data_IF_726509150377
#
_entry.id   IF_726509150377
#
_cell.length_a   1.000
_cell.length_b   1.000
_cell.length_c   1.000
_cell.angle_alpha   90.00
_cell.angle_beta   90.00
_cell.angle_gamma   90.00
#
_symmetry.space_group_name_H-M   'P 1'
#
loop_
_entity.id
_entity.type
_entity.pdbx_description
1 polymer ?
#
# COMPACT_ATOMS: atom_id res chain seq x y z
N UNK A 1 0.42 7.16 -22.52
CA UNK A 1 0.22 5.71 -23.24
C UNK A 1 -0.34 5.70 -24.36
N UNK A 2 -1.29 5.42 -24.63
CA UNK A 2 -1.80 5.34 -26.17
C UNK A 2 -0.68 6.10 -27.62
N UNK A 3 0.23 7.07 -26.95
CA UNK A 3 0.43 7.80 -27.89
C UNK A 3 2.36 6.71 -27.99
N UNK A 4 2.66 6.39 -26.95
CA UNK A 4 3.89 6.14 -26.65
C UNK A 4 3.77 4.30 -27.25
N UNK A 5 2.70 4.19 -27.13
CA UNK A 5 2.25 2.93 -27.77
C UNK A 5 1.83 2.26 -29.06
N UNK A 6 1.64 3.39 -30.02
CA UNK A 6 1.40 3.32 -31.28
C UNK A 6 2.19 2.50 -32.71
N UNK A 7 3.17 2.45 -32.02
CA UNK A 7 4.08 1.71 -33.00
C UNK A 7 4.59 0.55 -32.35
N UNK A 8 3.60 0.15 -31.23
CA UNK A 8 4.17 -1.25 -30.90
C UNK A 8 3.34 -2.23 -31.08
N UNK A 9 3.72 -3.27 -30.95
CA UNK A 9 2.62 -4.61 -31.35
C UNK A 9 2.19 -5.20 -29.88
N UNK A 10 1.44 -4.63 -29.56
CA UNK A 10 0.43 -5.13 -28.74
C UNK A 10 -0.57 -6.30 -28.89
N UNK A 11 -0.33 -7.33 -27.94
CA UNK A 11 -1.26 -8.66 -28.01
C UNK A 11 -2.93 -7.93 -27.77
N UNK A 12 -3.65 -8.92 -27.98
CA UNK A 12 -4.55 -8.43 -27.43
C UNK A 12 -5.20 -8.42 -26.21
N UNK A 13 -4.67 -8.85 -25.20
CA UNK A 13 -5.05 -8.70 -23.96
C UNK A 13 -4.78 -8.01 -23.31
N UNK A 14 -3.82 -6.95 -23.87
CA UNK A 14 -3.30 -5.06 -23.37
C UNK A 14 -4.72 -4.56 -23.00
N UNK A 15 -4.89 -3.95 -21.67
CA UNK A 15 -5.54 -2.61 -21.34
C UNK A 15 -4.92 -1.62 -20.68
N UNK A 16 -4.59 -1.00 -21.63
CA UNK A 16 -3.45 0.31 -20.56
C UNK A 16 -4.72 1.22 -20.24
N UNK A 17 -6.17 0.58 -19.98
CA UNK A 17 -6.61 1.63 -18.71
C UNK A 17 -6.37 1.51 -17.23
N UNK A 18 -6.06 -0.07 -17.25
CA UNK A 18 -5.75 -0.73 -16.16
C UNK A 18 -4.12 0.16 -15.95
N UNK A 19 -3.49 0.25 -16.47
CA UNK A 19 -1.96 0.24 -16.34
C UNK A 19 -2.26 2.48 -15.90
N UNK A 20 -3.07 2.94 -16.81
CA UNK A 20 -3.32 4.11 -16.25
C UNK A 20 -3.84 4.40 -14.81
N UNK A 21 -4.83 3.69 -14.48
CA UNK A 21 -4.76 3.97 -12.63
C UNK A 21 -3.97 3.63 -11.90
N UNK A 22 -3.05 2.42 -12.27
CA UNK A 22 -1.74 2.04 -11.64
C UNK A 22 -1.06 3.21 -11.61
N UNK A 23 -0.57 4.29 -12.27
CA UNK A 23 0.13 5.08 -12.39
C UNK A 23 -0.04 6.19 -12.29
N UNK A 24 -1.08 6.69 -11.18
CA UNK A 24 -0.80 8.14 -10.93
C UNK A 24 0.02 8.89 -10.47
N UNK A 25 0.39 10.21 -10.95
CA UNK A 25 1.23 11.40 -11.03
C UNK A 25 2.25 10.99 -11.80
N UNK A 26 2.78 9.78 -12.59
CA UNK A 26 3.36 9.69 -13.76
C UNK A 26 3.32 10.69 -14.72
N UNK A 27 4.68 11.45 -15.38
CA UNK A 27 4.83 12.36 -16.40
C UNK A 27 4.40 11.81 -17.60
N UNK A 28 4.51 12.32 -18.87
CA UNK A 28 4.95 11.77 -19.98
C UNK A 28 5.94 11.43 -20.23
N UNK A 29 7.16 11.75 -19.49
CA UNK A 29 8.68 10.89 -19.72
C UNK A 29 8.04 9.23 -18.81
N UNK A 30 7.71 9.83 -17.71
CA UNK A 30 7.83 8.32 -16.91
C UNK A 30 6.52 6.89 -17.87
N UNK A 31 5.75 7.71 -18.27
CA UNK A 31 5.01 6.86 -18.63
C UNK A 31 5.73 6.16 -20.02
N UNK A 32 6.52 7.29 -20.95
CA UNK A 32 7.26 6.56 -21.72
C UNK A 32 8.12 5.58 -21.25
N UNK A 33 9.29 5.68 -20.46
CA UNK A 33 9.87 5.08 -19.66
C UNK A 33 9.32 3.53 -19.65
N UNK A 34 8.01 3.79 -18.75
CA UNK A 34 7.14 2.03 -18.38
C UNK A 34 7.16 1.35 -20.03
N UNK A 35 6.35 2.16 -21.17
CA UNK A 35 6.32 1.59 -22.00
C UNK A 35 7.59 0.85 -22.68
N UNK A 36 8.94 1.70 -22.61
CA UNK A 36 10.21 1.36 -23.61
C UNK A 36 10.38 0.11 -22.56
N UNK A 37 10.20 -0.26 -20.93
CA UNK A 37 10.25 -1.20 -20.01
C UNK A 37 9.61 -2.72 -20.81
N UNK A 38 8.33 -2.39 -20.73
CA UNK A 38 7.69 -3.02 -21.33
C UNK A 38 8.10 -4.02 -22.73
N UNK A 39 8.43 -3.46 -23.43
CA UNK A 39 9.01 -3.86 -24.21
C UNK A 39 10.08 -4.68 -24.35
N UNK A 40 10.98 -4.09 -23.66
CA UNK A 40 12.09 -4.76 -23.45
C UNK A 40 11.75 -6.33 -21.99
N UNK A 41 11.12 -6.32 -21.52
CA UNK A 41 10.45 -7.48 -21.14
C UNK A 41 10.12 -8.84 -22.26
N UNK A 42 8.99 -7.84 -23.18
CA UNK A 42 8.70 -9.07 -24.26
C UNK A 42 10.20 -9.72 -24.91
N UNK A 43 11.02 -8.53 -25.30
CA UNK A 43 12.19 -8.64 -26.26
C UNK A 43 12.83 -9.88 -25.43
N UNK A 44 13.07 -10.00 -24.38
CA UNK A 44 13.98 -10.66 -23.41
C UNK A 44 13.02 -12.10 -23.17
N UNK A 45 12.38 -12.17 -23.67
CA UNK A 45 11.51 -13.38 -24.01
C UNK A 45 11.11 -14.13 -24.97
N UNK A 46 11.58 -13.42 -26.25
CA UNK A 46 11.82 -13.36 -27.38
C UNK A 46 10.12 -13.23 -28.24
N UNK A 47 9.68 -13.13 -27.56
CA UNK A 47 8.02 -12.38 -27.67
C UNK A 47 7.60 -11.71 -28.97
N UNK A 48 6.79 -11.72 -29.81
CA UNK A 48 6.90 -10.55 -30.96
C UNK A 48 5.46 -10.06 -31.24
N UNK A 49 4.82 -9.97 -29.88
CA UNK A 49 4.00 -8.79 -29.03
C UNK A 49 4.50 -8.63 -27.58
N UNK A 50 4.13 -6.94 -27.29
CA UNK A 50 3.90 -6.88 -25.70
C UNK A 50 2.68 -7.13 -25.13
N UNK A 51 2.67 -8.19 -23.87
CA UNK A 51 1.12 -8.92 -23.59
C UNK A 51 1.15 -7.64 -22.32
N UNK A 52 0.03 -7.89 -21.52
CA UNK A 52 0.02 -7.02 -20.33
C UNK A 52 0.73 -7.57 -19.12
N UNK A 53 1.15 -8.95 -18.73
CA UNK A 53 2.11 -9.20 -17.97
C UNK A 53 3.65 -8.66 -18.36
N UNK A 54 3.80 -8.13 -19.49
CA UNK A 54 4.91 -7.46 -19.50
C UNK A 54 4.84 -5.77 -19.30
N UNK A 55 3.39 -5.16 -19.44
CA UNK A 55 3.32 -4.09 -18.68
C UNK A 55 3.23 -4.14 -17.16
N UNK A 56 2.91 -4.81 -16.29
CA UNK A 56 2.86 -5.02 -15.14
C UNK A 56 4.00 -5.50 -14.66
N UNK A 57 4.94 -6.20 -15.28
CA UNK A 57 6.16 -6.56 -14.80
C UNK A 57 7.43 -4.68 -14.87
N UNK A 58 7.08 -4.35 -16.37
CA UNK A 58 7.74 -3.13 -16.30
C UNK A 58 7.21 -1.84 -14.97
N UNK A 59 5.57 -2.06 -15.03
CA UNK A 59 5.30 -0.90 -14.30
C UNK A 59 5.67 -1.32 -12.46
N UNK A 60 6.11 -2.61 -12.40
CA UNK A 60 6.89 -2.94 -10.90
C UNK A 60 8.09 -2.53 -10.93
N UNK A 61 8.70 -2.32 -11.91
CA UNK A 61 9.87 -2.03 -11.97
C UNK A 61 10.51 -0.89 -11.90
N UNK A 62 9.51 -0.04 -12.56
CA UNK A 62 9.25 1.38 -12.61
C UNK A 62 8.54 2.07 -11.17
N UNK A 63 7.94 1.21 -10.71
CA UNK A 63 7.21 2.20 -9.53
C UNK A 63 8.28 1.93 -7.99
N UNK A 64 8.78 0.32 -7.82
CA UNK A 64 9.34 0.05 -7.06
C UNK A 64 10.67 -0.30 -6.87
N UNK A 65 10.92 -0.66 -8.05
CA UNK A 65 12.43 -0.36 -8.40
C UNK A 65 12.72 -2.11 -9.38
N UNK A 66 13.97 -2.38 -9.36
CA UNK A 66 14.14 -3.70 -10.16
C UNK A 66 14.24 -5.05 -9.13
N UNK A 67 13.47 -6.07 -9.65
CA UNK A 67 13.41 -7.39 -8.85
C UNK A 67 15.00 -7.91 -8.31
N UNK A 68 14.71 -8.26 -6.99
CA UNK A 68 16.03 -8.68 -6.63
C UNK A 68 16.39 -10.09 -6.31
N UNK A 69 16.63 -10.64 -7.35
CA UNK A 69 16.94 -12.25 -7.73
C UNK A 69 18.10 -12.67 -6.52
N UNK A 70 18.78 -11.82 -6.57
CA UNK A 70 20.06 -12.33 -5.75
C UNK A 70 19.84 -12.24 -3.98
N UNK A 71 19.03 -11.76 -3.51
CA UNK A 71 18.31 -11.84 -1.97
C UNK A 71 17.74 -13.14 -1.52
N UNK A 72 18.79 -13.90 -0.93
CA UNK A 72 18.76 -14.61 -0.04
C UNK A 72 17.54 -14.71 1.13
N UNK A 73 16.00 -14.84 0.83
CA UNK A 73 15.61 -14.42 2.23
C UNK A 73 15.01 -15.72 2.81
N UNK A 74 15.03 -16.20 3.99
CA UNK A 74 14.77 -17.62 4.96
C UNK A 74 13.36 -17.52 4.64
N UNK A 75 13.08 -18.97 5.02
CA UNK A 75 11.68 -19.38 4.57
C UNK A 75 10.70 -18.82 5.20
N UNK A 76 11.54 -18.55 7.20
CA UNK A 76 11.09 -17.12 7.82
C UNK A 76 10.20 -16.27 7.82
N UNK A 77 11.48 -15.32 7.46
CA UNK A 77 11.37 -14.23 6.70
C UNK A 77 10.27 -13.81 5.40
N UNK A 78 9.85 -15.03 4.49
CA UNK A 78 9.03 -15.30 3.37
C UNK A 78 8.02 -15.54 4.47
N UNK A 79 7.84 -16.34 5.44
CA UNK A 79 6.48 -16.54 6.00
C UNK A 79 6.25 -15.45 6.77
N UNK A 80 6.70 -14.48 7.23
CA UNK A 80 6.31 -13.40 8.02
C UNK A 80 5.97 -12.61 7.07
N UNK A 81 6.65 -12.68 6.01
CA UNK A 81 5.66 -11.16 4.82
C UNK A 81 4.84 -11.89 4.32
N UNK A 82 4.90 -13.02 3.88
CA UNK A 82 3.22 -13.75 3.28
C UNK A 82 2.04 -13.28 4.55
N UNK A 83 2.00 -13.71 5.59
CA UNK A 83 1.12 -12.81 6.89
C UNK A 83 1.09 -11.43 6.92
N UNK A 84 2.29 -10.94 6.67
CA UNK A 84 2.07 -9.05 7.08
C UNK A 84 1.28 -8.92 5.75
N UNK A 85 1.51 -9.08 4.27
CA UNK A 85 1.07 -8.89 3.32
C UNK A 85 -0.49 -9.19 3.30
N UNK A 86 -0.73 -10.92 3.79
CA UNK A 86 -2.02 -10.96 3.71
C UNK A 86 -2.88 -10.14 4.92
N UNK A 87 -2.47 -9.83 5.85
CA UNK A 87 -2.87 -8.78 6.90
C UNK A 87 -3.69 -7.31 5.96
N UNK A 88 -2.85 -6.50 5.41
CA UNK A 88 -2.86 -5.61 4.51
C UNK A 88 -3.85 -5.89 3.86
N UNK A 89 -3.97 -7.09 3.07
CA UNK A 89 -5.36 -7.45 2.12
C UNK A 89 -6.36 -8.06 2.22
N UNK A 90 -6.37 -8.38 3.69
CA UNK A 90 -7.58 -9.10 3.95
C UNK A 90 -8.42 -7.89 4.53
N UNK A 91 -7.40 -6.61 5.56
CA UNK A 91 -8.27 -5.70 5.97
C UNK A 91 -8.67 -4.27 5.35
N UNK A 92 -8.05 -4.48 4.26
CA UNK A 92 -8.27 -4.02 2.94
C UNK A 92 -9.77 -4.26 2.21
N UNK A 93 -10.00 -5.45 2.09
CA UNK A 93 -11.13 -5.93 1.36
C UNK A 93 -12.33 -5.68 2.09
N UNK A 94 -12.22 -6.08 3.54
CA UNK A 94 -13.38 -6.16 4.26
C UNK A 94 -13.85 -5.04 4.76
N UNK A 95 -13.06 -3.60 4.61
CA UNK A 95 -13.18 -2.42 5.00
C UNK A 95 -13.89 -1.73 3.88
N UNK A 96 -15.09 -1.05 3.99
CA UNK A 96 -15.70 -0.32 3.07
C UNK A 96 -14.79 0.89 2.90
N UNK A 97 -15.84 1.47 1.91
CA UNK A 97 -14.26 2.43 1.35
C UNK A 97 -12.77 2.76 1.28
N UNK A 98 -12.48 1.17 0.75
CA UNK A 98 -11.36 1.06 0.86
C UNK A 98 -10.76 0.94 -0.83
N UNK A 99 -10.04 1.46 -1.21
CA UNK A 99 -9.12 1.26 -2.77
C UNK A 99 -9.30 -0.16 -3.00
N UNK A 100 -9.74 -0.58 -3.94
CA UNK A 100 -9.15 -2.15 -4.53
C UNK A 100 -8.53 -2.59 -4.54
N UNK A 101 -7.87 -4.00 -4.17
CA UNK A 101 -6.79 -4.50 -4.32
C UNK A 101 -6.42 -5.07 -5.60
N UNK A 102 -5.80 -4.68 -6.21
CA UNK A 102 -4.99 -5.24 -8.01
C UNK A 102 -3.80 -6.13 -7.60
N UNK A 103 -3.40 -6.60 -6.35
CA UNK A 103 -2.41 -7.53 -6.38
C UNK A 103 -2.09 -7.55 -5.10
N UNK A 104 -1.11 -8.38 -4.53
CA UNK A 104 -0.22 -9.18 -3.63
C UNK A 104 0.90 -9.88 -4.11
N UNK A 105 2.21 -9.29 -3.70
CA UNK A 105 3.39 -10.15 -3.77
C UNK A 105 3.71 -10.41 -2.71
N UNK A 106 5.13 -11.58 -2.69
CA UNK A 106 6.27 -11.66 -2.00
C UNK A 106 7.47 -11.60 -2.32
N UNK A 107 7.30 -10.89 -3.33
CA UNK A 107 8.64 -10.85 -4.53
C UNK A 107 9.45 -9.86 -4.14
N UNK A 108 10.55 -9.55 -3.50
CA UNK A 108 11.13 -8.38 -2.79
C UNK A 108 11.64 -7.30 -4.21
N UNK A 109 11.71 -6.26 -4.20
CA UNK A 109 11.56 -5.04 -5.19
C UNK A 109 11.86 -3.73 -4.44
N UNK A 110 13.34 -3.41 -5.06
CA UNK A 110 13.95 -2.62 -4.34
C UNK A 110 14.35 -2.23 -2.59
N UNK A 111 13.25 -1.55 -2.15
CA UNK A 111 13.38 -1.75 -0.46
C UNK A 111 12.56 -2.48 0.26
N UNK A 112 11.51 -2.83 -0.21
CA UNK A 112 10.17 -3.41 -0.36
C UNK A 112 10.76 -5.24 -0.11
N UNK A 113 10.19 -5.86 0.83
CA UNK A 113 10.46 -7.37 1.10
C UNK A 113 8.94 -8.10 0.29
N UNK A 114 7.83 -7.49 0.33
CA UNK A 114 6.13 -7.66 0.23
C UNK A 114 5.60 -6.25 -0.33
N UNK A 115 4.46 -6.31 -1.08
CA UNK A 115 3.63 -5.46 -1.47
C UNK A 115 2.32 -5.59 -1.84
N UNK A 116 1.25 -5.20 -0.76
CA UNK A 116 -0.16 -5.22 -1.41
C UNK A 116 -0.67 -3.71 -2.36
N UNK A 117 -0.71 -4.22 -3.15
CA UNK A 117 -0.90 -2.79 -4.18
C UNK A 117 -2.71 -3.00 -4.69
N UNK A 118 -3.19 -1.50 -3.73
CA UNK A 118 -4.07 -0.68 -4.07
C UNK A 118 -4.37 0.11 -5.59
N UNK A 119 -5.29 -0.01 -5.98
CA UNK A 119 -5.70 0.89 -7.12
C UNK A 119 -6.85 2.19 -7.09
N UNK A 120 -6.50 3.07 -7.14
CA UNK A 120 -8.21 3.75 -6.91
C UNK A 120 -9.29 3.80 -7.88
N UNK A 121 -9.59 3.96 -7.85
CA UNK A 121 -10.97 3.55 -8.94
C UNK A 121 -11.39 4.97 -9.46
N UNK A 122 -10.81 6.07 -8.99
CA UNK A 122 -10.65 7.25 -9.42
C UNK A 122 -10.09 8.50 -9.43
N UNK A 123 -10.17 9.61 -9.73
CA UNK A 123 -9.08 10.94 -8.98
C UNK A 123 -9.96 11.52 -7.65
N UNK A 124 -9.69 11.04 -6.55
CA UNK A 124 -10.14 11.97 -5.42
C UNK A 124 -9.41 12.95 -5.20
N UNK A 125 -10.24 14.09 -5.57
CA UNK A 125 -9.54 15.60 -4.67
C UNK A 125 -10.04 16.01 -3.03
N UNK A 126 -10.68 14.76 -2.66
CA UNK A 126 -10.90 15.05 -1.21
C UNK A 126 -11.22 13.67 -0.54
N UNK A 127 -10.95 13.68 0.59
CA UNK A 127 -10.78 12.52 1.53
C UNK A 127 -11.91 12.14 2.43
N UNK A 128 -13.02 11.81 2.74
CA UNK A 128 -14.07 11.58 4.35
C UNK A 128 -12.76 11.06 5.44
N UNK A 129 -13.09 11.12 6.79
CA UNK A 129 -12.89 11.05 7.83
C UNK A 129 -12.73 9.10 7.85
N UNK A 130 -13.67 8.81 6.94
CA UNK A 130 -13.94 6.77 7.65
C UNK A 130 -13.08 6.58 6.70
N UNK A 131 -12.63 7.08 5.30
CA UNK A 131 -11.49 6.76 4.42
C UNK A 131 -10.47 6.93 4.65
N UNK A 132 -9.65 7.79 5.87
CA UNK A 132 -8.52 7.81 6.38
C UNK A 132 -8.67 6.85 7.54
N UNK A 133 -9.47 7.08 8.43
CA UNK A 133 -9.63 6.01 9.06
C UNK A 133 -9.45 4.66 8.89
N UNK A 134 -10.32 4.08 7.72
CA UNK A 134 -9.90 2.56 7.23
C UNK A 134 -8.64 2.87 6.57
N UNK A 135 -7.86 3.71 5.54
CA UNK A 135 -6.72 3.79 5.65
C UNK A 135 -5.24 3.39 6.42
N UNK A 136 -6.09 3.94 7.58
CA UNK A 136 -5.01 3.71 8.79
C UNK A 136 -5.15 2.35 8.91
N UNK A 137 -6.39 1.58 9.23
CA UNK A 137 -6.29 0.50 9.68
C UNK A 137 -5.86 -0.51 8.45
N UNK A 138 -5.72 -0.31 7.31
CA UNK A 138 -4.66 -1.24 6.33
C UNK A 138 -3.72 -1.34 6.44
N UNK A 139 -2.89 0.44 6.44
CA UNK A 139 -1.14 0.34 7.07
C UNK A 139 -1.09 -0.50 7.85
N UNK A 140 -1.93 -0.63 9.21
CA UNK A 140 -1.29 -1.46 10.29
C UNK A 140 -1.72 -2.94 10.06
N UNK A 141 -2.53 -3.52 8.94
CA UNK A 141 -2.91 -4.72 8.88
C UNK A 141 -2.02 -5.66 8.94
N UNK A 142 -0.43 -5.18 8.31
CA UNK A 142 0.65 -6.14 8.63
C UNK A 142 1.30 -6.38 9.86
N UNK A 143 1.02 -5.29 10.13
CA UNK A 143 1.71 -5.54 11.89
C UNK A 143 0.91 -5.91 12.79
N UNK A 144 0.03 -5.95 12.33
CA UNK A 144 -1.29 -6.44 13.46
C UNK A 144 -1.29 -8.37 13.24
N UNK A 145 -1.36 -8.51 11.88
CA UNK A 145 -0.75 -9.89 11.33
C UNK A 145 0.10 -10.39 11.41
N UNK A 146 0.97 -10.01 11.74
CA UNK A 146 2.43 -10.90 12.53
C UNK A 146 2.12 -11.17 13.91
N UNK A 147 1.51 -9.90 14.67
CA UNK A 147 1.33 -9.82 15.76
C UNK A 147 0.48 -11.36 16.12
N UNK A 148 -0.76 -11.03 15.58
CA UNK A 148 -2.09 -12.07 15.91
C UNK A 148 -1.78 -13.69 15.55
N UNK A 149 -0.92 -13.59 14.52
CA UNK A 149 -0.65 -14.79 13.80
C UNK A 149 0.41 -15.55 14.22
N UNK A 150 1.58 -14.46 14.33
CA UNK A 150 2.94 -15.44 14.28
C UNK A 150 3.74 -14.87 15.91
N UNK A 151 3.09 -14.25 16.69
CA UNK A 151 3.41 -13.60 17.68
C UNK A 151 4.65 -12.96 17.87
N UNK A 152 4.82 -12.10 16.92
CA UNK A 152 5.64 -11.59 16.51
C UNK A 152 6.00 -10.30 16.07
N UNK A 153 6.59 -9.58 15.90
CA UNK A 153 6.97 -8.30 15.63
C UNK A 153 8.14 -7.90 14.67
N UNK A 154 8.20 -7.61 13.69
CA UNK A 154 9.21 -7.12 12.92
C UNK A 154 9.18 -5.32 12.87
N UNK A 155 10.59 -5.31 11.92
CA UNK A 155 10.93 -3.85 11.29
C UNK A 155 10.69 -3.41 10.25
N UNK A 156 9.73 -4.44 9.38
CA UNK A 156 9.45 -4.57 8.31
C UNK A 156 7.84 -3.54 8.22
N UNK A 157 7.15 -3.56 9.19
CA UNK A 157 6.01 -2.18 9.38
C UNK A 157 6.27 -0.93 9.39
N UNK A 158 7.42 -0.69 9.74
CA UNK A 158 8.25 0.92 10.03
C UNK A 158 7.61 1.88 9.25
N UNK A 159 7.48 1.65 7.37
CA UNK A 159 6.99 2.29 6.66
C UNK A 159 5.41 2.58 6.53
N UNK A 160 5.06 2.01 7.25
CA UNK A 160 3.31 1.37 7.61
C UNK A 160 2.92 2.55 8.91
N UNK A 161 3.69 1.85 9.92
CA UNK A 161 3.41 2.93 10.96
C UNK A 161 3.88 3.97 10.79
N UNK A 162 4.92 4.93 10.07
CA UNK A 162 5.13 5.73 9.82
C UNK A 162 3.86 6.80 9.11
N UNK A 163 3.85 5.78 7.87
CA UNK A 163 2.42 6.39 7.04
C UNK A 163 1.13 7.22 7.81
N UNK A 164 0.95 5.97 8.58
CA UNK A 164 -0.36 5.66 9.79
C UNK A 164 -0.18 6.95 10.54
N UNK A 165 0.78 7.45 11.38
CA UNK A 165 1.00 8.08 11.78
C UNK A 165 0.82 9.16 11.59
N UNK A 166 1.58 9.85 9.74
CA UNK A 166 1.27 11.08 9.39
C UNK A 166 -0.31 11.03 8.82
N UNK A 167 -0.75 10.39 8.67
CA UNK A 167 -2.16 10.46 8.41
C UNK A 167 -2.77 11.09 9.21
N UNK A 168 -2.90 10.35 10.24
CA UNK A 168 -3.16 10.72 11.77
C UNK A 168 -3.01 12.39 12.04
N UNK A 169 -1.68 12.59 12.16
CA UNK A 169 -1.25 13.63 12.24
C UNK A 169 -2.06 14.47 11.46
N UNK A 170 -2.28 14.75 10.02
CA UNK A 170 -2.64 15.26 9.17
C UNK A 170 -4.77 15.52 9.31
N UNK A 171 -4.76 14.61 9.88
CA UNK A 171 -6.30 14.63 10.37
C UNK A 171 -6.31 15.61 11.63
N UNK A 172 -5.46 15.54 12.48
CA UNK A 172 -5.54 16.16 13.95
C UNK A 172 -5.09 17.62 13.19
N UNK A 173 -4.04 17.78 12.59
CA UNK A 173 -3.74 19.32 12.68
C UNK A 173 -3.84 20.41 11.07
N UNK A 174 -4.29 19.20 10.74
CA UNK A 174 -4.21 19.52 9.02
C UNK A 174 -5.83 20.03 8.31
N UNK A 175 -6.88 18.74 8.85
CA UNK A 175 -7.64 18.71 8.56
C UNK A 175 -8.99 18.94 9.16
N UNK A 176 -8.85 19.52 10.30
CA UNK A 176 -9.69 19.18 11.76
C UNK A 176 -10.55 18.32 12.39
N UNK A 177 -10.28 17.16 11.64
CA UNK A 177 -10.58 15.62 11.91
C UNK A 177 -11.35 15.53 13.45
N UNK A 178 -10.42 15.79 14.58
CA UNK A 178 -10.76 15.57 16.11
C UNK A 178 -11.59 15.95 16.49
N UNK A 179 -11.49 15.92 17.75
CA UNK A 179 -12.36 16.71 19.26
C UNK A 179 -11.60 18.07 18.95
N UNK A 180 -10.38 18.61 18.85
CA UNK A 180 -9.87 19.43 18.74
C UNK A 180 -10.50 21.07 17.44
N UNK A 181 -11.39 20.15 16.86
CA UNK A 181 -12.05 20.87 16.05
C UNK A 181 -11.49 21.28 14.85
N UNK A 182 -12.20 22.10 14.10
CA UNK A 182 -11.86 22.94 12.46
C UNK A 182 -10.40 23.46 12.79
N UNK A 183 -9.72 23.34 13.37
CA UNK A 183 -8.42 24.62 13.90
C UNK A 183 -7.04 23.80 13.07
N UNK A 184 -6.47 24.57 12.14
CA UNK A 184 -5.19 24.51 11.36
C UNK A 184 -4.26 24.88 12.57
N UNK A 185 -3.95 23.54 13.13
CA UNK A 185 -2.40 23.39 13.76
C UNK A 185 -1.11 23.51 12.72
N UNK A 186 -1.23 23.10 11.97
CA UNK A 186 0.40 23.19 11.18
C UNK A 186 0.54 24.34 10.67
N UNK A 187 1.86 24.37 11.10
CA UNK A 187 2.85 25.60 10.84
C UNK A 187 2.78 25.66 9.53
N UNK A 188 2.42 27.02 8.73
CA UNK A 188 2.45 27.02 7.29
C UNK A 188 3.80 26.86 6.95
N UNK A 189 4.00 25.90 6.08
CA UNK A 189 5.69 26.12 5.18
C UNK A 189 5.46 27.30 4.21
N UNK A 190 5.86 28.35 4.62
CA UNK A 190 5.76 29.65 4.05
C UNK A 190 7.06 29.97 4.25
N UNK A 191 7.92 29.60 3.15
CA UNK A 191 9.44 30.12 2.94
C UNK A 191 10.54 29.43 3.77
N UNK A 192 11.18 28.36 3.34
CA UNK A 192 12.46 27.79 3.97
C UNK A 192 13.29 28.65 2.48
N UNK A 193 13.43 29.69 2.46
CA UNK A 193 14.22 29.94 1.33
C UNK A 193 15.55 31.04 2.19
N UNK A 194 16.73 30.36 2.09
CA UNK A 194 18.16 30.75 2.31
C UNK A 194 18.33 30.33 3.82
N UNK A 195 18.67 29.12 4.44
CA UNK A 195 20.43 28.79 4.91
C UNK A 195 20.20 28.92 6.07
N UNK A 196 19.38 28.98 7.00
CA UNK A 196 19.64 28.61 8.43
C UNK A 196 18.86 27.63 8.87
N UNK A 197 19.00 27.21 9.57
CA UNK A 197 18.32 26.11 10.49
C UNK A 197 16.67 26.87 11.32
N UNK A 198 16.38 26.96 10.81
CA UNK A 198 14.90 27.63 11.60
C UNK A 198 14.18 26.98 12.13
N UNK A 199 14.25 26.78 13.16
CA UNK A 199 13.39 26.07 14.85
C UNK A 199 11.98 26.25 13.92
N UNK A 200 11.11 25.41 13.69
CA UNK A 200 10.03 25.21 13.42
C UNK A 200 9.10 25.70 14.71
N UNK A 201 8.88 26.93 14.63
CA UNK A 201 7.68 27.47 15.51
C UNK A 201 6.76 26.77 15.92
N UNK A 202 6.32 26.65 16.41
CA UNK A 202 4.70 25.69 17.04
C UNK A 202 4.13 26.82 17.31
N UNK A 203 3.13 26.67 16.38
CA UNK A 203 1.87 28.32 16.46
C UNK A 203 0.76 27.56 17.83
N UNK A 204 1.31 26.98 18.84
CA UNK A 204 0.68 26.28 19.63
C UNK A 204 1.03 26.03 20.82
N UNK A 205 0.33 26.22 22.06
CA UNK A 205 0.92 25.96 23.47
C UNK A 205 1.41 24.49 23.52
N UNK A 206 2.27 24.30 24.89
CA UNK A 206 2.91 22.62 24.95
C UNK A 206 1.17 22.26 25.77
N UNK A 207 0.12 23.18 26.25
CA UNK A 207 -0.70 22.03 26.53
C UNK A 207 -1.48 21.77 25.14
N UNK A 208 -1.65 22.72 24.40
CA UNK A 208 -2.02 22.05 22.61
C UNK A 208 -1.43 21.17 22.20
N UNK A 209 0.25 21.03 22.22
CA UNK A 209 1.00 19.88 21.80
C UNK A 209 0.29 18.68 22.48
N UNK A 210 0.42 18.53 23.74
CA UNK A 210 -0.13 17.12 24.33
C UNK A 210 -1.38 16.84 23.65
N UNK A 211 -2.44 17.74 23.82
CA UNK A 211 -3.80 17.12 23.06
C UNK A 211 -3.27 16.60 21.74
N UNK A 212 -3.06 17.20 21.04
CA UNK A 212 -2.62 16.78 19.22
C UNK A 212 -1.86 15.40 19.59
N UNK A 213 -0.98 14.79 20.60
CA UNK A 213 -0.64 13.82 20.68
C UNK A 213 -1.51 12.94 21.25
N UNK A 214 -2.30 13.23 22.07
CA UNK A 214 -2.96 12.44 22.89
C UNK A 214 -4.29 11.87 21.41
N UNK A 215 -4.67 12.68 21.02
CA UNK A 215 -5.56 12.44 19.63
C UNK A 215 -5.23 11.26 18.65
N UNK A 216 -3.57 12.11 18.18
CA UNK A 216 -3.15 10.97 17.21
C UNK A 216 -2.87 9.82 17.64
N UNK A 217 -2.36 9.58 19.05
CA UNK A 217 -2.48 8.30 19.83
C UNK A 217 -3.75 7.29 19.58
N UNK A 218 -5.11 8.34 20.03
CA UNK A 218 -5.97 7.73 20.12
C UNK A 218 -6.63 7.60 18.94
N UNK A 219 -6.56 7.66 17.96
CA UNK A 219 -6.80 7.74 16.41
C UNK A 219 -5.80 6.44 15.97
N UNK A 220 -5.00 5.92 16.44
CA UNK A 220 -4.40 4.91 15.40
C UNK A 220 -4.40 3.84 16.47
N UNK A 221 -4.58 3.47 18.18
CA UNK A 221 -5.26 3.04 19.49
C UNK A 221 -6.32 2.05 18.55
N UNK A 222 -7.64 3.32 18.50
CA UNK A 222 -8.85 2.60 17.84
C UNK A 222 -8.58 2.15 16.54
N UNK A 223 -7.86 2.67 15.61
CA UNK A 223 -7.98 1.82 14.38
C UNK A 223 -6.73 0.85 14.51
N UNK A 224 -5.91 0.36 15.42
CA UNK A 224 -5.66 -0.95 15.78
C UNK A 224 -6.21 -1.92 16.16
N UNK A 225 -7.24 -1.57 17.09
CA UNK A 225 -7.77 -2.56 17.83
C UNK A 225 -8.71 -2.73 16.50
N UNK A 226 -9.98 -1.90 15.79
CA UNK A 226 -10.66 -2.52 14.83
C UNK A 226 -9.82 -3.27 13.69
N UNK A 227 -8.14 -3.24 13.67
CA UNK A 227 -7.92 -3.80 12.77
C UNK A 227 -7.14 -5.57 13.02
N UNK A 228 -7.40 -5.47 14.47
CA UNK A 228 -7.06 -6.86 15.38
C UNK A 228 -8.19 -6.94 15.35
N UNK A 229 -9.37 -6.62 15.60
CA UNK A 229 -11.01 -7.42 15.67
C UNK A 229 -11.18 -8.01 14.33
N UNK A 230 -10.88 -7.35 12.83
CA UNK A 230 -10.71 -7.68 11.84
C UNK A 230 -10.07 -9.34 11.36
N UNK A 231 -8.87 -9.22 12.01
CA UNK A 231 -7.91 -9.93 11.89
C UNK A 231 -8.08 -11.79 12.79
N UNK A 232 -8.54 -11.24 13.81
CA UNK A 232 -9.40 -11.99 14.67
C UNK A 232 -10.47 -12.94 14.12
N UNK A 233 -11.27 -12.42 13.83
CA UNK A 233 -12.26 -12.98 12.80
C UNK A 233 -11.84 -13.49 11.58
N UNK A 234 -11.00 -13.43 11.23
CA UNK A 234 -10.67 -13.60 9.48
C UNK A 234 -9.28 -14.41 9.58
N UNK A 235 -8.88 -14.89 10.69
CA UNK A 235 -7.55 -16.16 11.01
C UNK A 235 -7.46 -17.25 9.87
N UNK A 236 -8.67 -17.80 9.54
CA UNK A 236 -8.75 -18.94 8.43
C UNK A 236 -8.69 -18.80 7.04
N UNK A 237 -8.69 -17.36 6.77
CA UNK A 237 -8.51 -16.76 5.40
C UNK A 237 -7.34 -16.08 5.19
N UNK A 238 -6.47 -15.76 6.61
CA UNK A 238 -5.14 -14.91 6.19
C UNK A 238 -4.04 -15.99 6.43
N UNK A 239 -3.95 -17.11 7.12
CA UNK A 239 -3.53 -18.77 7.07
C UNK A 239 -3.84 -18.93 5.56
N UNK A 240 -4.79 -19.59 4.74
CA UNK A 240 -5.09 -19.46 3.61
C UNK A 240 -4.24 -18.87 2.76
N UNK A 241 -4.50 -17.60 2.71
CA UNK A 241 -3.92 -16.73 2.16
C UNK A 241 -2.32 -16.50 1.78
N UNK A 242 -1.80 -16.65 3.14
CA UNK A 242 -0.56 -16.83 3.45
C UNK A 242 0.07 -17.91 2.70
N UNK A 243 -0.24 -19.03 2.71
CA UNK A 243 -0.04 -20.22 2.18
C UNK A 243 0.10 -20.22 0.70
N UNK A 244 -1.12 -19.69 0.33
CA UNK A 244 -1.22 -19.40 -1.20
C UNK A 244 -0.18 -18.42 -1.69
N UNK A 245 0.43 -17.41 -1.07
CA UNK A 245 1.31 -16.69 -1.26
C UNK A 245 2.42 -17.15 -1.54
N UNK A 246 2.79 -18.44 -0.53
CA UNK A 246 4.20 -19.02 -0.24
C UNK A 246 4.01 -19.72 -1.28
N UNK A 247 3.36 -20.32 -2.12
CA UNK A 247 3.07 -21.14 -3.37
C UNK A 247 3.08 -20.55 -4.60
N UNK A 248 2.27 -19.21 -4.85
CA UNK A 248 2.62 -18.61 -5.89
C UNK A 248 3.71 -17.25 -6.02
N UNK A 249 3.92 -17.11 -4.70
CA UNK A 249 4.71 -15.89 -4.57
C UNK A 249 3.59 -14.16 -5.29
N UNK A 250 2.60 -14.46 -6.01
CA UNK A 250 2.04 -13.25 -6.58
C UNK A 250 0.15 -13.92 -6.73
N UNK A 251 -0.34 -13.25 -5.68
CA UNK A 251 -2.19 -13.32 -6.27
C UNK A 251 -2.61 -12.36 -6.58
N UNK A 252 -3.86 -12.61 -7.39
CA UNK A 252 -4.36 -11.34 -7.98
C UNK A 252 -5.66 -11.19 -7.27
N UNK A 253 -6.77 -9.88 -7.41
CA UNK A 253 -7.63 -9.71 -6.82
C UNK A 253 -8.78 -10.72 -6.97
N UNK A 254 -9.08 -11.30 -8.18
CA UNK A 254 -9.45 -12.45 -7.86
C UNK A 254 -9.21 -13.91 -7.00
N UNK A 255 -7.90 -14.12 -7.45
CA UNK A 255 -7.45 -15.28 -6.29
C UNK A 255 -8.19 -14.79 -4.84
N UNK A 256 -7.81 -13.46 -4.45
CA UNK A 256 -8.03 -12.98 -3.13
C UNK A 256 -9.77 -13.06 -2.77
N UNK A 257 -10.34 -13.00 -3.62
CA UNK A 257 -11.88 -13.21 -3.91
C UNK A 257 -12.44 -14.72 -3.65
N UNK A 258 -11.75 -15.35 -4.39
CA UNK A 258 -12.18 -16.65 -4.77
C UNK A 258 -11.85 -17.87 -3.03
N UNK A 259 -10.56 -17.09 -1.96
CA UNK A 259 -10.09 -17.42 -1.13
C UNK A 259 -11.54 -17.13 -0.14
N UNK A 260 -11.47 -16.07 -0.17
CA UNK A 260 -12.87 -15.08 0.56
C UNK A 260 -14.19 -15.84 0.63
N UNK A 261 -14.34 -16.26 -0.41
CA UNK A 261 -15.63 -16.89 -0.60
C UNK A 261 -15.50 -18.21 0.19
N UNK A 262 -14.53 -19.46 0.47
CA UNK A 262 -14.67 -20.55 1.25
C UNK A 262 -14.61 -20.16 2.44
N UNK A 263 -15.43 -21.22 2.96
CA UNK A 263 -16.11 -20.81 4.19
C UNK A 263 -15.13 -21.33 5.27
N UNK A 264 -14.85 -20.35 6.33
CA UNK A 264 -13.65 -20.44 7.45
C UNK A 264 -13.59 -22.22 7.81
N UNK A 265 -12.67 -22.68 7.17
CA UNK A 265 -12.28 -23.50 8.11
C UNK A 265 -12.14 -24.16 9.80
N UNK A 266 -12.79 -24.42 10.17
CA UNK A 266 -13.00 -24.28 11.79
C UNK A 266 -12.16 -25.63 12.02
N UNK A 267 -10.85 -25.03 13.00
CA UNK A 267 -9.77 -25.68 13.15
C UNK A 267 -10.09 -25.68 15.00
#
# INVERSE_FOLDING_TARGET
>A
LKVHTRNIPLAKNVNLEIIAKSTPGFSGADLSNLVNEAVLFAARKNKKEVEMEDFELAKDKVLMGPERKSVIISDEEKEITAYHESGHAIVAKLLPKTDPIHKVTIIPRGMALGVTQQLPEGDKYTYDKEYLINRICVLLGGRVSEEVMLNTITTGAGNDIERATDIARKMVCEWGMSELGPLNYATSKDEVFLGREIATHKNFSEDTARLIDREIKRIIDDAYQTTKNIILQHKGHITKMAQTLLEKEVITSADIDEILKEPQSEV
#
